data_IF_878631516100
#
_entry.id   IF_878631516100
#
_cell.length_a   1.000
_cell.length_b   1.000
_cell.length_c   1.000
_cell.angle_alpha   90.00
_cell.angle_beta   90.00
_cell.angle_gamma   90.00
#
_symmetry.space_group_name_H-M   'P 1'
#
loop_
_entity.id
_entity.type
_entity.pdbx_description
1 polymer ?
#
# COMPACT_ATOMS: atom_id res chain seq x y z
N UNK A 1 13.20 -0.91 -9.73
CA UNK A 1 12.14 0.27 -9.10
C UNK A 1 11.10 0.97 -10.18
N UNK A 2 9.98 1.21 -9.79
CA UNK A 2 8.64 1.37 -10.72
C UNK A 2 9.07 3.16 -11.16
N UNK A 3 9.32 2.98 -12.94
CA UNK A 3 9.54 3.97 -13.25
C UNK A 3 8.18 4.67 -13.53
N UNK A 4 7.08 5.00 -12.81
CA UNK A 4 6.51 6.01 -12.91
C UNK A 4 6.66 7.60 -13.00
N UNK A 5 6.09 7.97 -14.18
CA UNK A 5 6.14 9.40 -14.18
C UNK A 5 6.13 10.10 -12.81
N UNK A 6 6.22 11.36 -12.11
CA UNK A 6 6.53 12.12 -11.22
C UNK A 6 5.24 12.49 -10.86
N UNK A 7 4.38 12.95 -12.01
CA UNK A 7 2.91 12.88 -11.15
C UNK A 7 2.08 12.03 -10.98
N UNK A 8 2.56 10.78 -11.73
CA UNK A 8 1.86 9.28 -11.31
C UNK A 8 2.58 8.98 -9.59
N UNK A 9 3.33 9.01 -9.17
CA UNK A 9 3.74 8.34 -7.78
C UNK A 9 2.73 9.12 -7.02
N UNK A 10 2.98 7.85 -5.93
CA UNK A 10 1.61 8.03 -5.27
C UNK A 10 1.59 9.04 -4.10
N UNK A 11 2.89 9.29 -3.31
CA UNK A 11 3.31 10.06 -2.62
C UNK A 11 2.90 11.73 -2.88
N UNK A 12 3.58 11.97 -4.15
CA UNK A 12 3.32 12.96 -4.89
C UNK A 12 2.07 13.36 -5.24
N UNK A 13 1.36 12.58 -5.79
CA UNK A 13 -0.27 12.72 -5.96
C UNK A 13 -0.86 13.49 -5.24
N UNK A 14 -0.82 12.69 -3.43
CA UNK A 14 -1.11 12.22 -2.41
C UNK A 14 -0.77 14.21 -1.56
N UNK A 15 0.36 14.27 -2.39
CA UNK A 15 0.60 15.56 -1.55
C UNK A 15 0.18 16.44 -2.77
N UNK A 16 -0.54 16.80 -4.01
CA UNK A 16 -1.05 17.63 -4.64
C UNK A 16 -2.43 17.71 -4.83
N UNK A 17 -3.13 16.77 -4.78
CA UNK A 17 -4.73 15.96 -4.84
C UNK A 17 -5.20 15.43 -3.87
N UNK A 18 -3.85 15.15 -2.61
CA UNK A 18 -5.02 14.81 -1.28
C UNK A 18 -5.21 13.16 -1.48
N UNK A 19 -5.81 12.71 -0.59
CA UNK A 19 -6.10 11.01 -0.18
C UNK A 19 -6.80 10.67 -1.11
N UNK A 20 -7.79 11.74 -1.53
CA UNK A 20 -9.25 11.30 -2.58
C UNK A 20 -8.68 10.85 -4.28
N UNK A 21 -7.13 11.45 -4.80
CA UNK A 21 -6.44 10.91 -5.67
C UNK A 21 -6.29 9.70 -5.88
N UNK A 22 -6.15 9.09 -4.95
CA UNK A 22 -5.51 7.97 -4.64
C UNK A 22 -6.41 6.69 -4.45
N UNK A 23 -6.21 5.39 -4.58
CA UNK A 23 -6.81 4.54 -4.36
C UNK A 23 -6.29 3.47 -2.60
N UNK A 24 -7.47 3.27 -2.34
CA UNK A 24 -7.08 2.72 -0.76
C UNK A 24 -5.59 1.73 -0.93
N UNK A 25 -5.68 1.14 -2.41
CA UNK A 25 -4.26 0.23 -2.29
C UNK A 25 -2.69 1.07 -2.49
N UNK A 26 -3.14 2.33 -2.55
CA UNK A 26 -1.93 3.22 -3.17
C UNK A 26 -1.86 4.04 -1.50
N UNK A 27 -2.65 4.25 -1.08
CA UNK A 27 -2.34 5.13 0.26
C UNK A 27 -1.99 3.94 1.12
N UNK A 28 -2.54 2.84 1.12
CA UNK A 28 -1.60 2.14 2.03
C UNK A 28 -0.10 1.63 1.79
N UNK A 29 0.14 1.64 0.41
CA UNK A 29 1.43 1.67 0.08
C UNK A 29 2.33 2.89 0.56
N UNK A 30 1.96 4.08 0.51
CA UNK A 30 2.76 5.05 0.90
C UNK A 30 2.64 5.12 2.29
N UNK A 31 2.03 4.52 3.07
CA UNK A 31 1.82 4.12 4.63
C UNK A 31 3.03 3.14 4.74
N UNK A 32 2.97 1.85 4.44
CA UNK A 32 4.24 1.29 4.15
C UNK A 32 5.25 1.75 3.98
N UNK A 33 5.28 2.47 2.70
CA UNK A 33 6.60 3.27 2.42
C UNK A 33 8.04 3.06 1.69
N UNK A 34 8.04 1.04 2.38
CA UNK A 34 8.60 0.12 1.16
C UNK A 34 8.17 -0.65 0.78
N UNK A 35 8.43 -2.16 -0.38
CA UNK A 35 8.58 -2.73 -0.71
C UNK A 35 9.43 -3.88 0.35
N UNK A 36 9.15 -5.38 -0.03
CA UNK A 36 10.21 -6.25 0.27
C UNK A 36 11.15 -6.49 -0.39
N UNK A 37 12.22 -7.19 -0.70
CA UNK A 37 13.18 -7.68 -2.43
C UNK A 37 12.55 -8.47 -2.75
N UNK A 38 11.18 -8.70 -2.90
CA UNK A 38 10.34 -9.93 -3.76
C UNK A 38 9.24 -9.19 -4.10
N UNK A 39 8.71 -7.95 -3.45
CA UNK A 39 7.48 -7.52 -4.06
C UNK A 39 7.68 -5.93 -3.34
N UNK A 40 6.89 -5.12 -4.49
CA UNK A 40 6.98 -3.62 -3.93
C UNK A 40 5.42 -3.32 -2.83
N UNK A 41 5.56 -2.23 -1.92
CA UNK A 41 4.77 -1.43 -1.65
C UNK A 41 3.36 -1.83 -1.74
N UNK A 42 3.37 -1.30 -3.05
CA UNK A 42 1.84 -1.42 -3.59
C UNK A 42 1.25 -3.12 -3.94
N UNK A 43 2.29 -4.39 -4.07
CA UNK A 43 1.94 -5.60 -4.21
C UNK A 43 1.82 -6.10 -2.38
N UNK A 44 2.37 -5.13 -1.63
CA UNK A 44 2.12 -5.71 -0.12
C UNK A 44 0.72 -5.01 0.21
N UNK A 45 0.74 -4.05 -0.22
CA UNK A 45 -0.63 -3.35 -0.11
C UNK A 45 -1.64 -4.04 -0.52
N UNK A 46 -1.62 -4.67 -2.06
CA UNK A 46 -2.88 -5.50 -2.46
C UNK A 46 -2.70 -6.49 -1.67
N UNK A 47 -2.02 -7.65 -1.31
CA UNK A 47 -2.15 -8.45 -0.32
C UNK A 47 -3.15 -8.57 0.70
N UNK A 48 -2.83 -7.20 1.40
CA UNK A 48 -3.15 -6.88 2.78
C UNK A 48 -4.64 -6.54 2.69
N UNK A 49 -5.24 -5.84 1.53
CA UNK A 49 -6.54 -5.45 0.99
C UNK A 49 -7.07 -6.14 0.23
N UNK A 50 -6.73 -7.70 0.28
CA UNK A 50 -7.39 -8.74 -0.86
C UNK A 50 -8.95 -8.88 0.18
N UNK A 51 -8.99 -8.75 1.29
CA UNK A 51 -10.28 -9.24 2.16
C UNK A 51 -11.13 -7.61 2.40
N UNK A 52 -10.31 -6.88 1.61
CA UNK A 52 -11.23 -5.45 1.63
C UNK A 52 -10.55 -4.29 3.07
N UNK A 53 -11.08 -3.64 3.05
CA UNK A 53 -10.45 -2.48 4.60
C UNK A 53 -11.11 -2.93 5.60
N UNK A 54 -12.12 -3.75 5.66
CA UNK A 54 -12.73 -3.98 7.11
C UNK A 54 -12.17 -5.22 7.27
N UNK A 55 -11.64 -6.19 6.29
CA UNK A 55 -11.07 -7.45 6.38
C UNK A 55 -9.82 -7.16 7.32
N UNK A 56 -8.52 -6.42 6.31
CA UNK A 56 -7.81 -5.99 7.69
C UNK A 56 -8.30 -5.47 8.78
N UNK A 57 -8.49 -4.59 8.52
CA UNK A 57 -9.03 -3.59 9.98
C UNK A 57 -9.38 -4.62 11.08
N UNK A 58 -9.59 -5.84 11.14
CA UNK A 58 -10.34 -6.73 11.73
C UNK A 58 -9.32 -7.72 12.02
N UNK A 59 -8.16 -8.01 11.29
CA UNK A 59 -6.71 -8.63 11.49
C UNK A 59 -5.81 -8.33 12.91
N UNK A 60 -5.31 -9.19 13.65
CA UNK A 60 -5.22 -9.61 14.34
C UNK A 60 -3.19 -9.09 14.59
N UNK A 61 -2.27 -8.40 15.01
CA UNK A 61 -0.62 -8.71 15.06
C UNK A 61 -0.50 -9.75 14.40
N UNK A 62 -0.64 -10.71 14.93
CA UNK A 62 -0.04 -11.94 14.67
C UNK A 62 -0.35 -12.53 13.37
N UNK A 63 -2.13 -12.22 12.44
CA UNK A 63 -2.14 -12.47 11.68
C UNK A 63 -1.05 -11.65 10.37
N UNK A 64 -0.96 -10.05 10.89
CA UNK A 64 -0.40 -9.34 10.15
C UNK A 64 0.87 -9.89 9.80
N UNK A 65 1.80 -10.05 11.33
CA UNK A 65 3.26 -10.76 11.00
C UNK A 65 3.24 -12.04 10.17
N UNK A 66 2.24 -12.51 9.91
CA UNK A 66 2.51 -13.64 8.87
C UNK A 66 2.07 -13.44 7.50
N UNK A 67 1.80 -11.87 7.14
CA UNK A 67 1.28 -11.56 5.81
C UNK A 67 2.98 -11.13 5.49
N UNK A 68 3.11 -11.56 3.90
CA UNK A 68 4.77 -11.52 3.46
C UNK A 68 4.96 -10.03 3.09
N UNK A 69 5.85 -9.20 4.07
CA UNK A 69 6.48 -8.06 3.93
C UNK A 69 5.81 -6.93 5.19
N UNK A 70 5.13 -7.43 5.96
CA UNK A 70 5.17 -6.96 6.92
C UNK A 70 6.15 -7.49 8.02
#
# INVERSE_FOLDING_TARGET
MLDLPSEDRPRERLARHGAGALSNRELLAVVLGTGTRRASALDVAASLLASGLRGLAGRSVAELESERGL
#
